data_IF_225063633273
#
_entry.id   IF_225063633273
#
_cell.length_a   1.000
_cell.length_b   1.000
_cell.length_c   1.000
_cell.angle_alpha   90.00
_cell.angle_beta   90.00
_cell.angle_gamma   90.00
#
_symmetry.space_group_name_H-M   'P 1'
#
loop_
_entity.id
_entity.type
_entity.pdbx_description
1 polymer ?
2 polymer ?
3 non-polymer ?
4 non-polymer ?
5 water ?
#
# COMPACT_ATOMS: atom_id res chain seq x y z
N UNK A 10 -2.19 -6.09 -29.88
CA UNK A 10 -2.90 -6.26 -28.59
C UNK A 10 -2.20 -7.24 -27.64
N UNK A 11 -1.87 -6.78 -26.43
CA UNK A 11 -1.16 -7.56 -25.39
C UNK A 11 -2.20 -8.36 -24.59
N UNK A 12 -2.03 -9.67 -24.47
CA UNK A 12 -2.99 -10.60 -23.82
C UNK A 12 -2.29 -11.27 -22.64
N UNK A 13 -3.08 -11.83 -21.73
CA UNK A 13 -2.60 -12.60 -20.57
C UNK A 13 -1.64 -13.69 -21.08
N UNK A 14 -1.99 -14.32 -22.20
CA UNK A 14 -1.25 -15.52 -22.69
C UNK A 14 0.15 -15.10 -23.17
N UNK A 15 0.29 -13.92 -23.79
CA UNK A 15 1.63 -13.42 -24.22
C UNK A 15 2.49 -13.12 -22.98
N UNK A 16 1.91 -12.63 -21.90
CA UNK A 16 2.63 -12.29 -20.66
C UNK A 16 3.10 -13.58 -19.98
N UNK A 17 2.28 -14.64 -20.07
CA UNK A 17 2.35 -15.83 -19.20
C UNK A 17 3.68 -16.53 -19.37
N UNK A 18 4.28 -16.51 -20.55
CA UNK A 18 5.55 -17.26 -20.78
C UNK A 18 6.76 -16.41 -20.39
N UNK A 19 6.59 -15.15 -20.01
CA UNK A 19 7.77 -14.27 -19.78
C UNK A 19 8.04 -14.23 -18.28
N UNK A 20 9.31 -14.04 -17.86
CA UNK A 20 9.59 -13.84 -16.43
C UNK A 20 8.94 -12.54 -15.95
N UNK A 21 8.64 -12.42 -14.64
CA UNK A 21 7.87 -11.30 -14.09
C UNK A 21 8.39 -9.88 -14.43
N UNK A 22 9.72 -9.68 -14.47
CA UNK A 22 10.33 -8.36 -14.77
C UNK A 22 10.08 -8.03 -16.24
N UNK A 23 10.14 -9.03 -17.13
CA UNK A 23 9.82 -8.88 -18.57
C UNK A 23 8.32 -8.59 -18.75
N UNK A 24 7.47 -9.19 -17.92
CA UNK A 24 6.01 -8.96 -17.97
C UNK A 24 5.73 -7.47 -17.70
N UNK A 25 6.36 -6.92 -16.67
CA UNK A 25 6.20 -5.50 -16.26
C UNK A 25 6.73 -4.62 -17.40
N UNK A 26 7.84 -5.00 -18.02
CA UNK A 26 8.42 -4.26 -19.17
C UNK A 26 7.42 -4.25 -20.34
N UNK A 27 6.78 -5.38 -20.64
CA UNK A 27 5.85 -5.47 -21.80
C UNK A 27 4.61 -4.61 -21.53
N UNK A 28 4.10 -4.65 -20.29
CA UNK A 28 2.92 -3.83 -19.90
C UNK A 28 3.28 -2.34 -19.97
N UNK A 29 4.45 -2.00 -19.45
CA UNK A 29 5.03 -0.65 -19.47
C UNK A 29 5.06 -0.07 -20.87
N UNK A 30 5.55 -0.84 -21.84
CA UNK A 30 5.70 -0.38 -23.25
C UNK A 30 4.33 -0.10 -23.86
N UNK A 31 3.28 -0.76 -23.42
CA UNK A 31 1.92 -0.50 -23.96
C UNK A 31 1.28 0.66 -23.20
N UNK A 32 1.50 0.77 -21.90
CA UNK A 32 0.84 1.83 -21.09
C UNK A 32 1.50 3.18 -21.36
N UNK A 33 2.82 3.21 -21.46
CA UNK A 33 3.58 4.46 -21.52
C UNK A 33 3.05 5.42 -22.60
N UNK A 34 2.87 5.00 -23.87
CA UNK A 34 2.42 5.93 -24.90
C UNK A 34 1.04 6.52 -24.63
N UNK A 35 0.12 5.74 -24.05
CA UNK A 35 -1.24 6.23 -23.68
C UNK A 35 -1.11 7.26 -22.56
N UNK A 36 -0.29 6.96 -21.56
CA UNK A 36 -0.12 7.87 -20.41
C UNK A 36 0.59 9.15 -20.87
N UNK A 37 1.55 9.00 -21.79
CA UNK A 37 2.30 10.13 -22.36
C UNK A 37 1.36 11.05 -23.16
N UNK A 38 0.38 10.51 -23.87
CA UNK A 38 -0.63 11.32 -24.57
C UNK A 38 -1.40 12.17 -23.56
N UNK A 39 -1.62 11.69 -22.32
CA UNK A 39 -2.37 12.41 -21.26
C UNK A 39 -1.47 13.43 -20.55
N UNK A 40 -0.29 13.00 -20.11
CA UNK A 40 0.58 13.78 -19.21
C UNK A 40 2.02 13.54 -19.62
N UNK A 41 2.49 14.24 -20.68
CA UNK A 41 3.82 14.00 -21.23
C UNK A 41 4.97 14.09 -20.22
N UNK A 42 4.93 15.03 -19.27
CA UNK A 42 6.05 15.22 -18.31
C UNK A 42 6.01 14.13 -17.25
N UNK A 43 4.82 13.65 -16.87
CA UNK A 43 4.68 12.69 -15.74
C UNK A 43 4.63 11.22 -16.22
N UNK A 44 4.71 10.96 -17.52
CA UNK A 44 4.37 9.64 -18.11
C UNK A 44 5.27 8.54 -17.52
N UNK A 45 6.57 8.79 -17.42
CA UNK A 45 7.52 7.82 -16.84
C UNK A 45 7.18 7.53 -15.39
N UNK A 46 6.89 8.56 -14.61
CA UNK A 46 6.59 8.40 -13.18
C UNK A 46 5.24 7.67 -13.03
N UNK A 47 4.24 8.09 -13.77
CA UNK A 47 2.88 7.52 -13.60
C UNK A 47 2.90 6.07 -14.08
N UNK A 48 3.59 5.80 -15.18
CA UNK A 48 3.71 4.40 -15.67
C UNK A 48 4.34 3.56 -14.56
N UNK A 49 5.44 4.03 -13.98
CA UNK A 49 6.12 3.32 -12.87
C UNK A 49 5.18 3.02 -11.72
N UNK A 50 4.33 3.98 -11.34
CA UNK A 50 3.37 3.83 -10.20
C UNK A 50 2.35 2.75 -10.57
N UNK A 51 1.84 2.77 -11.80
CA UNK A 51 0.81 1.78 -12.23
C UNK A 51 1.44 0.38 -12.29
N UNK A 52 2.71 0.26 -12.68
CA UNK A 52 3.34 -1.08 -12.86
C UNK A 52 3.46 -1.81 -11.53
N UNK A 53 3.34 -1.12 -10.38
CA UNK A 53 3.40 -1.80 -9.06
C UNK A 53 2.13 -2.63 -8.83
N UNK A 54 1.03 -2.37 -9.53
CA UNK A 54 -0.25 -3.09 -9.24
C UNK A 54 -0.26 -4.46 -9.95
N UNK A 55 -1.30 -5.25 -9.70
CA UNK A 55 -1.50 -6.62 -10.25
C UNK A 55 -1.57 -6.57 -11.78
N UNK A 56 -0.90 -7.48 -12.46
CA UNK A 56 -0.91 -7.58 -13.94
C UNK A 56 -2.34 -7.72 -14.47
N UNK A 57 -3.25 -8.36 -13.76
CA UNK A 57 -4.65 -8.50 -14.24
C UNK A 57 -5.28 -7.10 -14.33
N UNK A 58 -5.03 -6.23 -13.35
CA UNK A 58 -5.59 -4.86 -13.31
C UNK A 58 -5.00 -4.10 -14.50
N UNK A 59 -3.71 -4.25 -14.75
CA UNK A 59 -2.99 -3.57 -15.86
C UNK A 59 -3.55 -4.01 -17.21
N UNK A 60 -3.83 -5.30 -17.40
CA UNK A 60 -4.44 -5.78 -18.68
C UNK A 60 -5.83 -5.19 -18.85
N UNK A 61 -6.62 -5.14 -17.78
CA UNK A 61 -7.95 -4.50 -17.81
C UNK A 61 -7.81 -3.04 -18.27
N UNK A 62 -6.84 -2.32 -17.76
CA UNK A 62 -6.68 -0.88 -18.12
C UNK A 62 -6.26 -0.70 -19.58
N UNK A 63 -5.55 -1.66 -20.16
CA UNK A 63 -5.23 -1.60 -21.61
C UNK A 63 -6.48 -1.88 -22.45
N UNK A 64 -7.46 -2.58 -21.91
CA UNK A 64 -8.72 -2.88 -22.62
C UNK A 64 -9.78 -1.81 -22.30
N UNK A 65 -9.68 -1.07 -21.18
CA UNK A 65 -10.73 -0.12 -20.77
C UNK A 65 -10.14 1.28 -20.62
N UNK A 66 -10.20 2.13 -21.67
CA UNK A 66 -9.72 3.50 -21.59
C UNK A 66 -10.25 4.33 -20.40
N UNK A 67 -11.53 4.18 -20.05
CA UNK A 67 -12.15 4.88 -18.89
C UNK A 67 -11.46 4.41 -17.59
N UNK A 68 -11.14 3.14 -17.43
CA UNK A 68 -10.43 2.64 -16.25
C UNK A 68 -9.02 3.25 -16.21
N UNK A 69 -8.31 3.27 -17.34
CA UNK A 69 -6.92 3.81 -17.36
C UNK A 69 -6.97 5.29 -16.96
N UNK A 70 -7.88 6.06 -17.56
CA UNK A 70 -7.95 7.53 -17.33
C UNK A 70 -8.17 7.77 -15.83
N UNK A 71 -9.07 7.02 -15.17
CA UNK A 71 -9.32 7.17 -13.72
C UNK A 71 -8.10 6.77 -12.90
N UNK A 72 -7.38 5.75 -13.32
CA UNK A 72 -6.20 5.30 -12.56
C UNK A 72 -5.08 6.33 -12.68
N UNK A 73 -4.96 6.98 -13.84
CA UNK A 73 -3.99 8.07 -14.07
C UNK A 73 -4.40 9.29 -13.19
N UNK A 74 -5.69 9.61 -13.07
CA UNK A 74 -6.20 10.65 -12.16
C UNK A 74 -5.80 10.31 -10.71
N UNK A 75 -5.90 9.04 -10.31
CA UNK A 75 -5.47 8.60 -8.97
C UNK A 75 -3.96 8.87 -8.83
N UNK A 76 -3.13 8.50 -9.81
CA UNK A 76 -1.67 8.71 -9.76
C UNK A 76 -1.35 10.22 -9.61
N UNK A 77 -1.99 11.07 -10.39
CA UNK A 77 -1.79 12.55 -10.34
C UNK A 77 -2.16 13.06 -8.94
N UNK A 78 -3.29 12.65 -8.39
CA UNK A 78 -3.70 13.08 -7.02
C UNK A 78 -2.67 12.59 -5.99
N UNK A 79 -2.17 11.37 -6.15
CA UNK A 79 -1.17 10.79 -5.22
C UNK A 79 0.13 11.63 -5.31
N UNK A 80 0.56 12.02 -6.49
CA UNK A 80 1.76 12.91 -6.64
C UNK A 80 1.51 14.28 -5.97
N UNK A 81 0.35 14.88 -6.18
CA UNK A 81 -0.03 16.16 -5.56
C UNK A 81 0.01 16.02 -4.04
N UNK A 82 -0.54 14.91 -3.50
CA UNK A 82 -0.56 14.63 -2.05
C UNK A 82 0.87 14.59 -1.53
N UNK A 83 1.76 13.90 -2.24
CA UNK A 83 3.16 13.72 -1.80
C UNK A 83 3.89 15.07 -1.79
N UNK A 84 3.67 15.90 -2.79
CA UNK A 84 4.26 17.28 -2.86
C UNK A 84 3.73 18.10 -1.67
N UNK A 85 2.43 18.01 -1.34
CA UNK A 85 1.83 18.73 -0.22
C UNK A 85 2.44 18.21 1.09
N UNK A 86 2.59 16.90 1.24
CA UNK A 86 3.20 16.28 2.42
C UNK A 86 4.60 16.85 2.64
N UNK A 87 5.40 16.93 1.59
CA UNK A 87 6.81 17.43 1.68
C UNK A 87 6.78 18.92 2.03
N UNK A 88 5.87 19.71 1.44
CA UNK A 88 5.74 21.15 1.74
C UNK A 88 5.32 21.34 3.22
N UNK A 89 4.42 20.51 3.75
CA UNK A 89 3.99 20.55 5.17
C UNK A 89 5.18 20.28 6.09
N UNK A 90 6.04 19.32 5.72
CA UNK A 90 7.22 18.91 6.51
C UNK A 90 8.27 20.03 6.53
N UNK A 91 8.41 20.79 5.45
CA UNK A 91 9.42 21.85 5.28
C UNK A 91 8.94 23.17 5.91
N UNK A 92 7.67 23.29 6.27
CA UNK A 92 7.07 24.54 6.81
C UNK A 92 6.87 24.42 8.32
N UNK B 10 -4.64 28.54 24.97
CA UNK B 10 -3.50 27.89 24.30
C UNK B 10 -3.31 26.43 24.78
N UNK B 11 -3.32 25.48 23.83
CA UNK B 11 -3.17 24.03 24.09
C UNK B 11 -1.67 23.71 24.12
N UNK B 12 -1.18 23.05 25.17
CA UNK B 12 0.27 22.77 25.40
C UNK B 12 0.50 21.25 25.38
N UNK B 13 1.72 20.85 25.04
CA UNK B 13 2.12 19.43 25.00
C UNK B 13 1.85 18.82 26.39
N UNK B 14 2.05 19.58 27.46
CA UNK B 14 1.91 19.05 28.85
C UNK B 14 0.44 18.74 29.13
N UNK B 15 -0.51 19.57 28.69
CA UNK B 15 -1.93 19.29 29.02
C UNK B 15 -2.39 18.11 28.15
N UNK B 16 -1.85 17.98 26.93
CA UNK B 16 -2.19 16.81 26.09
C UNK B 16 -1.70 15.54 26.76
N UNK B 17 -0.47 15.59 27.30
CA UNK B 17 0.20 14.44 27.96
C UNK B 17 -0.64 13.99 29.17
N UNK B 18 -1.32 14.92 29.84
CA UNK B 18 -2.16 14.65 31.03
C UNK B 18 -3.44 13.88 30.67
N UNK B 19 -3.90 13.92 29.42
CA UNK B 19 -5.24 13.42 29.07
C UNK B 19 -5.12 12.03 28.47
N UNK B 20 -6.15 11.16 28.59
CA UNK B 20 -6.13 9.89 27.85
C UNK B 20 -6.15 10.13 26.34
N UNK B 21 -5.67 9.16 25.53
CA UNK B 21 -5.46 9.34 24.09
C UNK B 21 -6.66 9.86 23.29
N UNK B 22 -7.88 9.39 23.60
CA UNK B 22 -9.12 9.78 22.89
C UNK B 22 -9.37 11.27 23.13
N UNK B 23 -9.18 11.69 24.40
CA UNK B 23 -9.35 13.09 24.84
C UNK B 23 -8.29 13.96 24.15
N UNK B 24 -7.06 13.47 24.01
CA UNK B 24 -5.95 14.23 23.37
C UNK B 24 -6.35 14.60 21.92
N UNK B 25 -6.85 13.61 21.20
CA UNK B 25 -7.23 13.78 19.77
C UNK B 25 -8.42 14.74 19.71
N UNK B 26 -9.36 14.63 20.66
CA UNK B 26 -10.54 15.53 20.71
C UNK B 26 -10.10 16.96 20.97
N UNK B 27 -9.14 17.18 21.87
CA UNK B 27 -8.67 18.55 22.21
C UNK B 27 -7.95 19.18 21.01
N UNK B 28 -7.13 18.40 20.30
CA UNK B 28 -6.42 18.89 19.10
C UNK B 28 -7.46 19.23 18.00
N UNK B 29 -8.42 18.33 17.83
CA UNK B 29 -9.51 18.46 16.85
C UNK B 29 -10.25 19.76 17.05
N UNK B 30 -10.57 20.12 18.30
CA UNK B 30 -11.38 21.33 18.60
C UNK B 30 -10.59 22.59 18.22
N UNK B 31 -9.28 22.55 18.29
CA UNK B 31 -8.45 23.71 17.87
C UNK B 31 -8.25 23.70 16.35
N UNK B 32 -8.05 22.54 15.74
CA UNK B 32 -7.73 22.50 14.29
C UNK B 32 -8.99 22.76 13.45
N UNK B 33 -10.12 22.19 13.86
CA UNK B 33 -11.35 22.16 13.05
C UNK B 33 -11.72 23.55 12.55
N UNK B 34 -11.78 24.61 13.38
CA UNK B 34 -12.23 25.90 12.89
C UNK B 34 -11.32 26.47 11.78
N UNK B 35 -9.99 26.23 11.88
CA UNK B 35 -9.03 26.68 10.84
C UNK B 35 -9.26 25.85 9.58
N UNK B 36 -9.46 24.54 9.70
CA UNK B 36 -9.69 23.69 8.52
C UNK B 36 -11.03 24.04 7.86
N UNK B 37 -12.03 24.32 8.67
CA UNK B 37 -13.37 24.73 8.20
C UNK B 37 -13.29 26.07 7.45
N UNK B 38 -12.49 27.02 7.89
CA UNK B 38 -12.24 28.28 7.15
C UNK B 38 -11.69 27.97 5.75
N UNK B 39 -10.90 26.91 5.59
CA UNK B 39 -10.29 26.52 4.27
C UNK B 39 -11.28 25.71 3.42
N UNK B 40 -11.92 24.69 3.98
CA UNK B 40 -12.72 23.70 3.25
C UNK B 40 -13.93 23.33 4.07
N UNK B 41 -14.98 24.18 4.07
CA UNK B 41 -16.11 23.96 4.96
C UNK B 41 -16.81 22.60 4.79
N UNK B 42 -16.97 22.09 3.57
CA UNK B 42 -17.78 20.84 3.35
C UNK B 42 -16.92 19.64 3.78
N UNK B 43 -15.60 19.69 3.62
CA UNK B 43 -14.71 18.52 3.87
C UNK B 43 -14.09 18.59 5.29
N UNK B 44 -14.33 19.64 6.06
CA UNK B 44 -13.57 19.97 7.31
C UNK B 44 -13.65 18.81 8.31
N UNK B 45 -14.83 18.21 8.51
CA UNK B 45 -14.98 17.03 9.39
C UNK B 45 -14.09 15.89 9.00
N UNK B 46 -14.08 15.56 7.72
CA UNK B 46 -13.31 14.42 7.18
C UNK B 46 -11.82 14.76 7.24
N UNK B 47 -11.46 15.96 6.84
CA UNK B 47 -10.02 16.36 6.77
C UNK B 47 -9.46 16.39 8.20
N UNK B 48 -10.23 16.94 9.15
CA UNK B 48 -9.78 17.00 10.56
C UNK B 48 -9.55 15.57 11.03
N UNK B 49 -10.50 14.67 10.77
CA UNK B 49 -10.38 13.23 11.10
C UNK B 49 -9.10 12.62 10.58
N UNK B 50 -8.78 12.91 9.34
CA UNK B 50 -7.58 12.34 8.67
C UNK B 50 -6.32 12.88 9.34
N UNK B 51 -6.28 14.18 9.62
CA UNK B 51 -5.11 14.81 10.27
C UNK B 51 -4.93 14.25 11.70
N UNK B 52 -6.00 13.93 12.41
CA UNK B 52 -5.91 13.50 13.83
C UNK B 52 -5.19 12.17 13.93
N UNK B 53 -5.06 11.40 12.85
CA UNK B 53 -4.36 10.10 12.86
C UNK B 53 -2.84 10.32 12.91
N UNK B 54 -2.32 11.51 12.63
CA UNK B 54 -0.83 11.70 12.63
C UNK B 54 -0.36 11.97 14.08
N UNK B 55 0.96 12.09 14.27
CA UNK B 55 1.59 12.32 15.60
C UNK B 55 1.11 13.65 16.19
N UNK B 56 0.83 13.66 17.50
CA UNK B 56 0.42 14.87 18.25
C UNK B 56 1.46 15.97 18.08
N UNK B 57 2.74 15.65 18.01
CA UNK B 57 3.77 16.70 17.83
C UNK B 57 3.52 17.45 16.51
N UNK B 58 3.21 16.71 15.43
CA UNK B 58 2.96 17.32 14.10
C UNK B 58 1.71 18.22 14.20
N UNK B 59 0.68 17.76 14.88
CA UNK B 59 -0.60 18.51 15.02
C UNK B 59 -0.38 19.81 15.81
N UNK B 60 0.43 19.78 16.89
CA UNK B 60 0.76 21.00 17.65
C UNK B 60 1.55 21.97 16.78
N UNK B 61 2.50 21.47 16.00
CA UNK B 61 3.27 22.31 15.05
C UNK B 61 2.31 23.01 14.08
N UNK B 62 1.31 22.30 13.57
CA UNK B 62 0.37 22.87 12.56
C UNK B 62 -0.51 23.96 13.17
N UNK B 63 -0.77 23.91 14.48
CA UNK B 63 -1.48 25.03 15.17
C UNK B 63 -0.60 26.26 15.28
N UNK B 64 0.72 26.11 15.27
CA UNK B 64 1.66 27.26 15.33
C UNK B 64 2.16 27.64 13.95
N UNK B 65 2.04 26.79 12.93
CA UNK B 65 2.57 27.11 11.58
C UNK B 65 1.45 27.04 10.54
N UNK B 66 0.81 28.18 10.21
CA UNK B 66 -0.27 28.19 9.22
C UNK B 66 0.11 27.60 7.84
N UNK B 67 1.34 27.84 7.39
CA UNK B 67 1.86 27.30 6.11
C UNK B 67 1.88 25.76 6.19
N UNK B 68 2.28 25.19 7.32
CA UNK B 68 2.31 23.72 7.49
C UNK B 68 0.86 23.19 7.48
N UNK B 69 -0.05 23.83 8.19
CA UNK B 69 -1.47 23.36 8.22
C UNK B 69 -2.03 23.37 6.79
N UNK B 70 -1.84 24.47 6.07
CA UNK B 70 -2.44 24.64 4.72
C UNK B 70 -1.94 23.51 3.82
N UNK B 71 -0.65 23.17 3.87
CA UNK B 71 -0.06 22.09 3.05
C UNK B 71 -0.62 20.75 3.48
N UNK B 72 -0.83 20.53 4.77
CA UNK B 72 -1.31 19.22 5.25
C UNK B 72 -2.77 19.04 4.83
N UNK B 73 -3.53 20.13 4.79
CA UNK B 73 -4.95 20.12 4.33
C UNK B 73 -4.96 19.84 2.81
N UNK B 74 -4.01 20.40 2.06
CA UNK B 74 -3.84 20.12 0.60
C UNK B 74 -3.55 18.63 0.39
N UNK B 75 -2.71 18.03 1.25
CA UNK B 75 -2.44 16.59 1.20
C UNK B 75 -3.76 15.81 1.42
N UNK B 76 -4.56 16.17 2.43
CA UNK B 76 -5.83 15.47 2.72
C UNK B 76 -6.78 15.56 1.51
N UNK B 77 -6.93 16.75 0.91
CA UNK B 77 -7.82 16.97 -0.25
C UNK B 77 -7.33 16.09 -1.41
N UNK B 78 -6.03 16.07 -1.71
CA UNK B 78 -5.49 15.27 -2.82
C UNK B 78 -5.74 13.77 -2.53
N UNK B 79 -5.57 13.34 -1.28
CA UNK B 79 -5.82 11.93 -0.87
C UNK B 79 -7.30 11.59 -1.09
N UNK B 80 -8.24 12.48 -0.79
CA UNK B 80 -9.68 12.20 -1.03
C UNK B 80 -9.96 12.14 -2.55
N UNK B 81 -9.39 13.05 -3.34
CA UNK B 81 -9.51 12.99 -4.82
C UNK B 81 -8.92 11.67 -5.36
N UNK B 82 -7.78 11.24 -4.84
CA UNK B 82 -7.13 9.97 -5.23
C UNK B 82 -8.08 8.79 -4.95
N UNK B 83 -8.72 8.77 -3.78
CA UNK B 83 -9.62 7.66 -3.38
C UNK B 83 -10.83 7.61 -4.33
N UNK B 84 -11.41 8.75 -4.66
CA UNK B 84 -12.53 8.86 -5.62
C UNK B 84 -12.08 8.35 -7.00
N UNK B 85 -10.87 8.70 -7.46
CA UNK B 85 -10.35 8.21 -8.75
C UNK B 85 -10.13 6.69 -8.68
N UNK B 86 -9.57 6.18 -7.59
CA UNK B 86 -9.33 4.73 -7.39
C UNK B 86 -10.67 3.97 -7.56
N UNK B 87 -11.73 4.46 -6.91
CA UNK B 87 -13.07 3.80 -6.96
C UNK B 87 -13.63 3.92 -8.39
N UNK B 88 -13.47 5.05 -9.07
CA UNK B 88 -13.92 5.23 -10.47
C UNK B 88 -13.18 4.25 -11.40
N UNK B 89 -11.87 4.05 -11.21
CA UNK B 89 -11.06 3.10 -12.00
C UNK B 89 -11.57 1.66 -11.80
N UNK B 90 -11.95 1.29 -10.58
CA UNK B 90 -12.41 -0.08 -10.23
C UNK B 90 -13.79 -0.32 -10.83
N UNK B 91 -14.62 0.71 -10.94
CA UNK B 91 -16.02 0.60 -11.40
C UNK B 91 -16.11 0.71 -12.93
N UNK B 92 -15.00 1.01 -13.62
CA UNK B 92 -14.91 1.06 -15.09
C UNK B 92 -14.20 -0.21 -15.59
N UNK C 10 -11.56 -23.05 2.06
CA UNK C 10 -10.71 -24.27 2.02
C UNK C 10 -10.30 -24.69 3.45
N UNK C 11 -9.69 -23.77 4.16
CA UNK C 11 -9.34 -23.86 5.60
C UNK C 11 -9.69 -22.50 6.22
N UNK C 12 -10.46 -22.46 7.31
CA UNK C 12 -10.98 -21.22 7.95
C UNK C 12 -10.48 -21.13 9.39
N UNK C 13 -10.62 -19.96 10.02
CA UNK C 13 -10.26 -19.73 11.44
C UNK C 13 -10.96 -20.78 12.31
N UNK C 14 -12.23 -21.08 11.99
CA UNK C 14 -13.07 -21.97 12.82
C UNK C 14 -12.53 -23.40 12.73
N UNK C 15 -12.08 -23.85 11.57
CA UNK C 15 -11.51 -25.22 11.44
C UNK C 15 -10.21 -25.31 12.26
N UNK C 16 -9.43 -24.24 12.34
CA UNK C 16 -8.13 -24.23 13.09
C UNK C 16 -8.40 -24.33 14.59
N UNK C 17 -9.54 -23.79 15.07
CA UNK C 17 -9.93 -23.82 16.50
C UNK C 17 -9.94 -25.24 17.06
N UNK C 18 -9.97 -26.27 16.21
CA UNK C 18 -9.99 -27.71 16.59
C UNK C 18 -8.66 -28.18 17.20
N UNK C 19 -7.54 -27.51 16.89
CA UNK C 19 -6.20 -28.12 16.99
C UNK C 19 -5.28 -27.27 17.86
N UNK C 20 -4.28 -27.87 18.54
CA UNK C 20 -3.25 -27.09 19.23
C UNK C 20 -2.43 -26.28 18.22
N UNK C 21 -1.77 -25.18 18.66
CA UNK C 21 -1.10 -24.24 17.74
C UNK C 21 -0.07 -24.85 16.76
N UNK C 22 0.71 -25.84 17.18
CA UNK C 22 1.73 -26.49 16.31
C UNK C 22 1.01 -27.29 15.21
N UNK C 23 -0.12 -27.92 15.55
CA UNK C 23 -0.96 -28.66 14.57
C UNK C 23 -1.66 -27.68 13.62
N UNK C 24 -2.03 -26.49 14.12
CA UNK C 24 -2.61 -25.42 13.28
C UNK C 24 -1.59 -25.01 12.20
N UNK C 25 -0.33 -24.85 12.56
CA UNK C 25 0.80 -24.52 11.64
C UNK C 25 0.91 -25.64 10.61
N UNK C 26 0.82 -26.90 11.05
CA UNK C 26 0.89 -28.07 10.16
C UNK C 26 -0.28 -28.04 9.17
N UNK C 27 -1.50 -27.70 9.60
CA UNK C 27 -2.69 -27.68 8.73
C UNK C 27 -2.55 -26.55 7.69
N UNK C 28 -2.05 -25.39 8.10
CA UNK C 28 -1.83 -24.23 7.19
C UNK C 28 -0.76 -24.60 6.16
N UNK C 29 0.32 -25.23 6.63
CA UNK C 29 1.42 -25.74 5.81
C UNK C 29 0.91 -26.66 4.73
N UNK C 30 0.07 -27.63 5.07
CA UNK C 30 -0.43 -28.65 4.10
C UNK C 30 -1.28 -27.98 3.03
N UNK C 31 -1.94 -26.85 3.33
CA UNK C 31 -2.73 -26.15 2.30
C UNK C 31 -1.83 -25.21 1.49
N UNK C 32 -0.85 -24.56 2.12
CA UNK C 32 0.01 -23.57 1.41
C UNK C 32 1.02 -24.30 0.53
N UNK C 33 1.60 -25.38 1.00
CA UNK C 33 2.73 -26.03 0.30
C UNK C 33 2.38 -26.32 -1.16
N UNK C 34 1.26 -26.99 -1.50
CA UNK C 34 0.97 -27.32 -2.89
C UNK C 34 0.84 -26.09 -3.79
N UNK C 35 0.27 -25.00 -3.28
CA UNK C 35 0.11 -23.73 -4.01
C UNK C 35 1.50 -23.11 -4.25
N UNK C 36 2.35 -23.12 -3.23
CA UNK C 36 3.71 -22.53 -3.35
C UNK C 36 4.55 -23.40 -4.27
N UNK C 37 4.39 -24.72 -4.19
CA UNK C 37 5.06 -25.68 -5.08
C UNK C 37 4.66 -25.48 -6.55
N UNK C 38 3.40 -25.16 -6.83
CA UNK C 38 2.94 -24.82 -8.19
C UNK C 38 3.71 -23.57 -8.69
N UNK C 39 4.07 -22.63 -7.81
CA UNK C 39 4.81 -21.39 -8.18
C UNK C 39 6.32 -21.65 -8.29
N UNK C 40 6.91 -22.31 -7.28
CA UNK C 40 8.37 -22.44 -7.12
C UNK C 40 8.68 -23.84 -6.61
N UNK C 41 8.67 -24.85 -7.50
CA UNK C 41 8.80 -26.23 -7.08
C UNK C 41 10.07 -26.52 -6.24
N UNK C 42 11.23 -25.94 -6.58
CA UNK C 42 12.49 -26.29 -5.88
C UNK C 42 12.52 -25.62 -4.51
N UNK C 43 11.98 -24.41 -4.39
CA UNK C 43 12.09 -23.61 -3.13
C UNK C 43 10.84 -23.76 -2.24
N UNK C 44 9.85 -24.56 -2.63
CA UNK C 44 8.51 -24.61 -1.97
C UNK C 44 8.66 -24.93 -0.48
N UNK C 45 9.48 -25.92 -0.13
CA UNK C 45 9.73 -26.33 1.27
C UNK C 45 10.26 -25.17 2.08
N UNK C 46 11.26 -24.47 1.54
CA UNK C 46 11.92 -23.34 2.22
C UNK C 46 10.92 -22.19 2.36
N UNK C 47 10.24 -21.86 1.27
CA UNK C 47 9.34 -20.67 1.27
C UNK C 47 8.16 -20.97 2.20
N UNK C 48 7.62 -22.18 2.17
CA UNK C 48 6.48 -22.53 3.06
C UNK C 48 6.94 -22.38 4.52
N UNK C 49 8.11 -22.89 4.85
CA UNK C 49 8.72 -22.75 6.18
C UNK C 49 8.81 -21.30 6.61
N UNK C 50 9.24 -20.42 5.70
CA UNK C 50 9.40 -18.98 5.99
C UNK C 50 8.02 -18.38 6.29
N UNK C 51 7.02 -18.69 5.46
CA UNK C 51 5.65 -18.15 5.65
C UNK C 51 5.06 -18.64 6.99
N UNK C 52 5.35 -19.86 7.41
CA UNK C 52 4.68 -20.46 8.59
C UNK C 52 5.08 -19.71 9.86
N UNK C 53 6.17 -18.93 9.84
CA UNK C 53 6.61 -18.15 11.02
C UNK C 53 5.67 -16.98 11.27
N UNK C 54 4.87 -16.54 10.30
CA UNK C 54 4.03 -15.32 10.49
C UNK C 54 2.72 -15.71 11.21
N UNK C 55 1.89 -14.72 11.55
CA UNK C 55 0.63 -14.91 12.31
C UNK C 55 -0.35 -15.76 11.50
N UNK C 56 -1.04 -16.68 12.18
CA UNK C 56 -2.06 -17.58 11.58
C UNK C 56 -3.13 -16.76 10.85
N UNK C 57 -3.51 -15.59 11.35
CA UNK C 57 -4.54 -14.76 10.67
C UNK C 57 -4.04 -14.38 9.27
N UNK C 58 -2.76 -14.02 9.15
CA UNK C 58 -2.16 -13.59 7.86
C UNK C 58 -2.15 -14.80 6.92
N UNK C 59 -1.79 -15.97 7.42
CA UNK C 59 -1.72 -17.23 6.63
C UNK C 59 -3.12 -17.60 6.12
N UNK C 60 -4.17 -17.48 6.95
CA UNK C 60 -5.57 -17.76 6.51
C UNK C 60 -5.96 -16.77 5.42
N UNK C 61 -5.63 -15.50 5.58
CA UNK C 61 -5.89 -14.48 4.54
C UNK C 61 -5.25 -14.91 3.21
N UNK C 62 -4.02 -15.40 3.24
CA UNK C 62 -3.29 -15.78 2.00
C UNK C 62 -3.94 -17.01 1.33
N UNK C 63 -4.54 -17.91 2.10
CA UNK C 63 -5.31 -19.05 1.51
C UNK C 63 -6.61 -18.57 0.88
N UNK C 64 -7.14 -17.41 1.27
CA UNK C 64 -8.39 -16.87 0.68
C UNK C 64 -8.04 -15.84 -0.41
N UNK C 65 -6.84 -15.28 -0.42
CA UNK C 65 -6.48 -14.23 -1.42
C UNK C 65 -5.26 -14.66 -2.21
N UNK C 66 -5.43 -15.29 -3.39
CA UNK C 66 -4.29 -15.68 -4.23
C UNK C 66 -3.27 -14.57 -4.52
N UNK C 67 -3.75 -13.35 -4.76
CA UNK C 67 -2.92 -12.14 -4.96
C UNK C 67 -2.03 -11.88 -3.74
N UNK C 68 -2.55 -12.03 -2.53
CA UNK C 68 -1.77 -11.86 -1.28
C UNK C 68 -0.71 -12.96 -1.20
N UNK C 69 -1.08 -14.22 -1.46
CA UNK C 69 -0.09 -15.32 -1.40
C UNK C 69 1.05 -15.07 -2.38
N UNK C 70 0.72 -14.71 -3.62
CA UNK C 70 1.72 -14.49 -4.70
C UNK C 70 2.71 -13.40 -4.23
N UNK C 71 2.22 -12.30 -3.66
CA UNK C 71 3.09 -11.20 -3.15
C UNK C 71 3.94 -11.68 -1.97
N UNK C 72 3.39 -12.52 -1.10
CA UNK C 72 4.13 -13.01 0.08
C UNK C 72 5.23 -13.97 -0.37
N UNK C 73 4.96 -14.74 -1.41
CA UNK C 73 5.96 -15.67 -2.01
C UNK C 73 7.07 -14.82 -2.68
N UNK C 74 6.71 -13.72 -3.34
CA UNK C 74 7.70 -12.75 -3.91
C UNK C 74 8.58 -12.19 -2.79
N UNK C 75 8.03 -11.90 -1.62
CA UNK C 75 8.80 -11.45 -0.45
C UNK C 75 9.81 -12.53 -0.07
N UNK C 76 9.37 -13.79 0.05
CA UNK C 76 10.24 -14.91 0.41
C UNK C 76 11.38 -15.05 -0.61
N UNK C 77 11.07 -14.99 -1.89
CA UNK C 77 12.07 -15.17 -2.98
C UNK C 77 13.09 -14.03 -2.90
N UNK C 78 12.66 -12.80 -2.76
CA UNK C 78 13.57 -11.63 -2.64
C UNK C 78 14.43 -11.76 -1.37
N UNK C 79 13.89 -12.26 -0.27
CA UNK C 79 14.64 -12.48 0.98
C UNK C 79 15.72 -13.54 0.73
N UNK C 80 15.43 -14.61 -0.01
CA UNK C 80 16.46 -15.65 -0.30
C UNK C 80 17.53 -15.07 -1.24
N UNK C 81 17.15 -14.29 -2.24
CA UNK C 81 18.11 -13.60 -3.16
C UNK C 81 19.00 -12.66 -2.32
N UNK C 82 18.42 -11.91 -1.38
CA UNK C 82 19.15 -11.01 -0.47
C UNK C 82 20.19 -11.81 0.30
N UNK C 83 19.79 -12.97 0.82
CA UNK C 83 20.70 -13.80 1.66
C UNK C 83 21.89 -14.30 0.81
N UNK C 84 21.61 -14.75 -0.42
CA UNK C 84 22.65 -15.23 -1.36
C UNK C 84 23.62 -14.06 -1.67
N UNK C 85 23.10 -12.86 -1.90
CA UNK C 85 23.94 -11.66 -2.18
C UNK C 85 24.78 -11.31 -0.94
N UNK C 86 24.18 -11.33 0.25
CA UNK C 86 24.89 -11.09 1.53
C UNK C 86 26.11 -12.02 1.64
N UNK C 87 25.92 -13.31 1.37
CA UNK C 87 26.98 -14.32 1.50
C UNK C 87 28.04 -14.06 0.43
N UNK C 88 27.65 -13.72 -0.80
CA UNK C 88 28.58 -13.43 -1.90
C UNK C 88 29.43 -12.19 -1.56
N UNK C 89 28.84 -11.16 -0.95
CA UNK C 89 29.56 -9.93 -0.54
C UNK C 89 30.64 -10.28 0.50
N UNK C 90 30.31 -11.15 1.46
CA UNK C 90 31.20 -11.56 2.56
C UNK C 90 32.37 -12.40 2.02
N UNK C 91 32.14 -13.19 0.98
CA UNK C 91 33.13 -14.13 0.41
C UNK C 91 34.03 -13.42 -0.62
N UNK C 92 33.72 -12.18 -1.02
CA UNK C 92 34.47 -11.42 -2.04
C UNK C 92 35.32 -10.35 -1.36
N UNK D 2 11.24 -7.47 10.49
CA UNK D 2 10.57 -6.62 9.50
C UNK D 2 10.18 -7.45 8.27
N UNK D 3 11.06 -8.35 7.82
CA UNK D 3 10.85 -9.22 6.64
C UNK D 3 10.89 -10.68 7.08
N UNK D 4 10.48 -11.58 6.20
CA UNK D 4 10.58 -13.04 6.40
C UNK D 4 12.03 -13.42 6.69
N UNK D 5 12.21 -14.56 7.33
CA UNK D 5 13.50 -15.00 7.91
C UNK D 5 14.13 -16.01 6.99
N UNK D 6 15.30 -15.72 6.36
CA UNK D 6 15.92 -16.67 5.43
C UNK D 6 16.48 -17.93 6.13
N UNK D 7 16.55 -17.92 7.46
CA UNK D 7 17.06 -19.05 8.27
C UNK D 7 15.93 -19.94 8.81
N UNK D 8 14.66 -19.68 8.46
CA UNK D 8 13.50 -20.53 8.83
C UNK D 8 13.73 -21.97 8.34
N UNK D 9 13.29 -22.90 9.16
CA UNK D 9 13.23 -24.36 8.87
C UNK D 9 12.28 -24.61 7.71
N UNK D 10 12.67 -25.49 6.79
CA UNK D 10 11.85 -25.95 5.65
C UNK D 10 10.60 -26.65 6.20
N UNK D 11 9.46 -26.52 5.54
CA UNK D 11 8.27 -27.37 5.79
C UNK D 11 8.35 -28.62 4.90
N UNK D 12 8.16 -29.80 5.50
CA UNK D 12 8.08 -31.09 4.76
C UNK D 12 6.65 -31.61 4.80
N UNK D 13 6.03 -31.94 3.66
CA UNK D 13 4.70 -32.56 3.68
C UNK D 13 4.78 -34.07 4.01
N UNK E 2 -3.69 0.21 -0.42
CA UNK E 2 -4.57 1.39 -0.51
C UNK E 2 -4.37 2.17 -1.83
N UNK E 3 -3.84 3.39 -1.78
CA UNK E 3 -3.60 4.25 -2.98
C UNK E 3 -2.26 3.90 -3.61
N UNK E 4 -2.04 4.36 -4.84
CA UNK E 4 -0.75 4.17 -5.54
C UNK E 4 0.38 4.76 -4.70
N UNK E 5 1.59 4.35 -5.01
CA UNK E 5 2.82 4.68 -4.26
C UNK E 5 3.55 5.85 -4.92
N UNK E 6 3.63 7.03 -4.27
CA UNK E 6 4.28 8.20 -4.87
C UNK E 6 5.80 8.04 -5.04
N UNK E 7 6.37 7.02 -4.43
CA UNK E 7 7.83 6.71 -4.44
C UNK E 7 8.16 5.61 -5.44
N UNK E 8 7.21 5.16 -6.28
CA UNK E 8 7.45 4.16 -7.33
C UNK E 8 8.57 4.63 -8.25
N UNK E 9 9.42 3.69 -8.69
CA UNK E 9 10.48 3.96 -9.70
C UNK E 9 9.82 4.33 -11.04
N UNK E 10 10.35 5.35 -11.72
CA UNK E 10 9.95 5.75 -13.08
C UNK E 10 10.12 4.57 -14.02
N UNK E 11 9.24 4.43 -15.00
CA UNK E 11 9.43 3.49 -16.12
C UNK E 11 10.12 4.25 -17.26
N UNK E 12 11.17 3.69 -17.84
CA UNK E 12 11.87 4.25 -19.03
C UNK E 12 11.63 3.29 -20.19
N UNK E 13 10.98 3.72 -21.29
CA UNK E 13 10.56 2.79 -22.34
C UNK E 13 11.71 2.36 -23.27
N UNK F 2 2.44 6.23 4.33
CA UNK F 2 3.19 7.27 3.61
C UNK F 2 2.32 8.53 3.45
N UNK F 3 1.07 8.36 3.03
CA UNK F 3 0.09 9.47 2.87
C UNK F 3 -1.04 9.30 3.90
N UNK F 4 -1.77 10.37 4.16
CA UNK F 4 -2.98 10.37 5.01
C UNK F 4 -3.95 9.31 4.52
N UNK F 5 -4.85 8.90 5.39
CA UNK F 5 -5.73 7.73 5.23
C UNK F 5 -7.11 8.22 4.82
N UNK F 6 -7.57 7.91 3.59
CA UNK F 6 -8.89 8.37 3.12
C UNK F 6 -10.08 7.72 3.87
N UNK F 7 -9.81 6.67 4.65
CA UNK F 7 -10.81 5.92 5.44
C UNK F 7 -10.89 6.40 6.90
N UNK F 8 -10.14 7.44 7.28
CA UNK F 8 -10.21 8.01 8.66
C UNK F 8 -11.65 8.41 9.00
N UNK F 9 -12.03 8.20 10.25
CA UNK F 9 -13.29 8.65 10.86
C UNK F 9 -13.34 10.18 10.86
N UNK F 10 -14.50 10.73 10.49
CA UNK F 10 -14.79 12.18 10.53
C UNK F 10 -14.69 12.66 11.97
N UNK F 11 -14.25 13.89 12.17
CA UNK F 11 -14.24 14.56 13.49
C UNK F 11 -15.58 15.29 13.68
N UNK F 12 -16.21 15.13 14.83
CA UNK F 12 -17.45 15.82 15.22
C UNK F 12 -17.09 16.82 16.30
N UNK F 13 -17.11 18.13 15.99
CA UNK F 13 -16.91 19.14 17.00
C UNK F 13 -18.17 19.10 17.87
N UNK F 14 -18.04 19.19 19.19
CA UNK F 14 -19.12 18.90 20.17
C UNK F 14 -19.25 20.04 21.17
X LIG G 1 -15.09 22.57 0.61
X LIG G 1 -15.16 21.50 -0.35
X LIG G 1 -16.33 23.30 0.62
X LIG G 1 -14.88 21.98 1.91
X LIG G 1 -14.00 23.47 0.26
X LIG H 1 3.56 12.48 20.73
X LIG H 1 2.47 11.55 20.92
X LIG H 1 3.33 13.64 21.57
X LIG H 1 4.81 11.84 21.09
X LIG H 1 3.63 12.87 19.35
X LIG I 1 11.95 -22.98 -8.21
X LIG I 1 11.37 -23.08 -6.89
X LIG I 1 11.29 -21.91 -8.96
X LIG I 1 11.80 -24.24 -8.90
X LIG I 1 13.36 -22.67 -8.06
X LIG J 1 -2.43 5.91 1.13
X LIG J 1 -3.04 6.64 2.20
X LIG J 1 -0.91 5.93 1.19
X LIG J 1 -0.44 4.67 1.65
X LIG J 1 -0.24 6.33 -0.12
X LIG J 1 0.01 5.25 -1.03
#
# INVERSE_FOLDING_TARGET
GSGTAAQPAPLTASMLASAPPQEQKQMLGERLFPLIQAMHPTLAGKITGMLLEIDNSELLHMLESPESLRSKVDEAVAVLQAHQAKEAAAAA
GSGTAAQPAPLTASMLASAPPQEQKQMLGERLFPLIQAMHPTLAGKITGMLLEIDNSELLHMLESPESLRSKVDEAVAVLQAHQAKEAAAAA
GSGTAAQPAPLTASMLASAPPQEQKQMLGERLFPLIQAMHPTLAGKITGMLLEIDNSELLHMLESPESLRSKVDEAVAVLQAHQAKEAAAAA
HPLLNPSALEFNPSQTY
HPLLNPSALEFNPSQTY
HPLLNPSALEFNPSQTY
SO4 S O1 O2 O3 O4
SO4 S O1 O2 O3 O4
SO4 S O1 O2 O3 O4
GOL C1 O1 C2 O2 C3 O3
#
